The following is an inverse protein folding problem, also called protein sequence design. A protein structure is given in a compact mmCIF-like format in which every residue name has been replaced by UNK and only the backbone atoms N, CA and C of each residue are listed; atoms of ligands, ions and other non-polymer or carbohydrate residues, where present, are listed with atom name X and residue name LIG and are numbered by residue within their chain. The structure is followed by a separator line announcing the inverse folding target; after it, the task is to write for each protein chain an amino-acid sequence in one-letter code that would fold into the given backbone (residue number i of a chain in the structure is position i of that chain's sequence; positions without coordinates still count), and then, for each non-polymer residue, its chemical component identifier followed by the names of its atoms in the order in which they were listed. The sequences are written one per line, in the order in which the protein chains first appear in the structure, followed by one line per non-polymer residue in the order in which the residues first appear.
data_IF_250149605310
#
_entry.id   IF_250149605310
#
_cell.length_a   1.000
_cell.length_b   1.000
_cell.length_c   1.000
_cell.angle_alpha   90.00
_cell.angle_beta   90.00
_cell.angle_gamma   90.00
#
_symmetry.space_group_name_H-M   'P 1'
#
loop_
_entity.id
_entity.type
_entity.pdbx_description
1 polymer ?
#
# COMPACT_ATOMS: atom_id res chain seq x y z
N UNK A 1 11.17 -5.96 0.46
CA UNK A 1 11.49 -7.17 1.24
C UNK A 1 12.36 -6.54 3.03
N UNK A 2 12.87 -5.51 2.62
CA UNK A 2 13.91 -4.51 3.88
C UNK A 2 12.73 -3.71 4.82
N UNK A 3 12.38 -2.98 4.21
CA UNK A 3 11.49 -1.95 4.94
C UNK A 3 10.20 -2.84 5.77
N UNK A 4 9.76 -4.29 4.73
CA UNK A 4 8.82 -4.87 5.64
C UNK A 4 9.62 -5.94 7.16
N UNK A 5 10.72 -5.96 6.96
CA UNK A 5 11.65 -6.34 8.04
C UNK A 5 11.71 -5.00 8.88
N UNK A 6 11.18 -3.86 8.63
CA UNK A 6 11.67 -2.76 9.75
C UNK A 6 13.49 -2.32 9.53
N UNK A 7 13.90 -2.60 8.73
CA UNK A 7 15.25 -2.60 8.10
C UNK A 7 15.11 -1.07 8.00
N UNK A 8 14.82 -0.28 8.05
CA UNK A 8 14.80 1.45 7.41
C UNK A 8 15.80 2.07 7.01
N UNK A 9 17.03 1.70 7.40
CA UNK A 9 18.53 2.29 7.10
C UNK A 9 19.04 1.44 5.45
N UNK A 10 18.86 -0.02 5.41
CA UNK A 10 19.15 -0.56 4.24
C UNK A 10 17.88 -0.12 3.48
N UNK A 11 17.05 0.25 3.62
CA UNK A 11 15.54 0.43 2.38
C UNK A 11 16.29 1.70 1.84
N UNK A 12 16.51 2.90 2.70
CA UNK A 12 16.96 4.07 2.64
C UNK A 12 18.23 4.06 1.37
N UNK A 13 19.04 3.26 2.11
CA UNK A 13 20.92 2.81 0.94
C UNK A 13 19.99 2.54 -0.68
N UNK A 14 19.27 1.53 -0.13
CA UNK A 14 18.73 1.02 -1.59
C UNK A 14 18.06 1.70 -2.43
N UNK A 15 17.28 2.98 -2.06
CA UNK A 15 16.77 3.76 -2.38
C UNK A 15 17.59 4.49 -2.69
N UNK A 16 18.48 5.09 -2.09
CA UNK A 16 19.76 5.85 -2.45
C UNK A 16 20.34 5.95 -4.32
N UNK A 17 21.01 4.27 -3.66
CA UNK A 17 21.37 3.25 -4.94
C UNK A 17 20.48 3.46 -6.02
N UNK A 18 19.37 3.12 -6.08
CA UNK A 18 18.32 3.53 -7.20
C UNK A 18 18.21 4.74 -7.74
N UNK A 19 18.50 5.71 -7.24
CA UNK A 19 18.50 7.44 -7.78
C UNK A 19 19.82 7.25 -7.95
N UNK A 20 20.71 6.74 -7.79
CA UNK A 20 22.19 7.28 -8.02
C UNK A 20 22.15 6.10 -9.31
N UNK A 21 22.00 5.08 -9.72
CA UNK A 21 21.46 4.34 -11.09
C UNK A 21 21.11 4.94 -12.06
N UNK A 22 19.39 5.21 -11.65
CA UNK A 22 18.96 6.39 -12.79
C UNK A 22 19.91 7.61 -13.04
N UNK A 23 20.45 8.04 -12.56
CA UNK A 23 21.65 9.19 -13.17
C UNK A 23 22.85 9.08 -14.14
N UNK A 24 22.78 7.79 -14.06
CA UNK A 24 23.73 6.68 -14.89
C UNK A 24 22.96 6.84 -16.43
N UNK A 25 24.11 8.05 -16.92
CA UNK A 25 23.38 8.05 -18.38
C UNK A 25 23.55 6.64 -19.39
N UNK A 26 24.55 5.87 -18.94
CA UNK A 26 24.99 4.39 -19.39
C UNK A 26 23.53 3.81 -19.78
N UNK A 27 23.15 3.66 -18.25
CA UNK A 27 21.73 2.96 -18.20
C UNK A 27 20.74 3.18 -19.60
N UNK A 28 20.40 2.25 -20.18
CA UNK A 28 18.75 2.76 -20.67
C UNK A 28 18.03 2.15 -20.46
N UNK A 29 16.77 3.25 -19.84
CA UNK A 29 15.52 2.95 -19.20
C UNK A 29 14.36 2.82 -20.37
N UNK A 30 13.82 1.95 -19.96
CA UNK A 30 12.50 1.74 -20.99
C UNK A 30 10.98 3.15 -19.75
N UNK A 31 10.61 3.61 -20.69
CA UNK A 31 9.04 4.30 -19.67
C UNK A 31 8.67 3.33 -19.02
N UNK A 32 8.52 1.84 -19.05
CA UNK A 32 7.85 1.01 -17.94
C UNK A 32 8.74 1.02 -16.77
N UNK A 33 9.98 0.72 -16.76
CA UNK A 33 11.07 0.90 -15.89
C UNK A 33 11.22 2.09 -15.06
N UNK A 34 11.50 3.45 -15.95
CA UNK A 34 11.08 4.00 -14.94
C UNK A 34 10.10 4.90 -14.43
N UNK A 35 8.61 4.49 -14.96
CA UNK A 35 7.24 4.45 -13.85
C UNK A 35 7.62 3.42 -13.09
N UNK A 36 8.29 2.54 -12.75
CA UNK A 36 8.59 1.07 -11.71
C UNK A 36 9.25 1.99 -10.66
N UNK A 37 10.56 2.41 -10.71
CA UNK A 37 11.39 3.35 -9.98
C UNK A 37 10.85 4.33 -9.24
N UNK A 38 9.56 5.27 -10.14
CA UNK A 38 8.73 6.14 -9.45
C UNK A 38 8.39 5.88 -8.16
N UNK A 39 7.09 4.27 -8.52
CA UNK A 39 6.58 3.89 -8.01
C UNK A 39 7.04 3.11 -6.46
N UNK A 40 8.08 2.61 -6.87
CA UNK A 40 9.02 1.81 -5.53
C UNK A 40 9.15 2.73 -4.52
N UNK A 41 9.91 4.15 -5.04
CA UNK A 41 10.20 5.54 -4.64
C UNK A 41 8.71 6.06 -3.62
N UNK A 42 8.13 6.12 -4.30
CA UNK A 42 6.64 6.77 -4.03
C UNK A 42 6.16 5.65 -2.96
N UNK A 43 6.10 4.45 -3.40
CA UNK A 43 5.15 3.35 -1.90
C UNK A 43 5.93 3.29 -0.88
N UNK A 44 7.39 3.08 -1.12
CA UNK A 44 8.25 3.51 0.33
C UNK A 44 8.30 4.45 0.90
N UNK A 45 8.13 5.78 0.44
CA UNK A 45 8.08 7.05 0.90
C UNK A 45 6.80 7.10 1.93
N UNK A 46 5.69 5.97 1.29
CA UNK A 46 4.09 6.41 2.23
C UNK A 46 4.23 5.15 3.40
N UNK A 47 4.96 4.05 3.12
CA UNK A 47 5.06 3.17 3.95
C UNK A 47 5.81 3.59 5.27
N UNK A 48 6.64 4.49 5.18
CA UNK A 48 7.92 5.19 6.03
C UNK A 48 6.94 6.56 6.67
N UNK A 49 5.85 6.74 6.13
CA UNK A 49 5.07 7.90 6.82
C UNK A 49 5.15 9.09 6.11
N UNK A 50 6.21 9.39 4.84
CA UNK A 50 7.19 10.48 4.29
C UNK A 50 5.99 10.87 3.01
N UNK A 51 6.50 12.06 3.06
CA UNK A 51 5.60 12.39 1.96
C UNK A 51 6.56 12.14 0.60
N UNK A 52 6.09 11.88 -0.52
CA UNK A 52 6.48 11.53 -1.91
C UNK A 52 7.16 12.41 -2.13
N UNK A 53 8.23 11.76 -2.44
CA UNK A 53 9.46 13.00 -3.55
C UNK A 53 8.36 13.89 -4.95
N UNK A 54 7.67 13.26 -5.37
CA UNK A 54 6.73 13.29 -6.50
C UNK A 54 5.21 14.01 -6.38
N UNK A 55 5.05 15.28 -6.99
CA UNK A 55 4.00 15.49 -7.01
C UNK A 55 3.12 14.68 -7.75
N UNK A 56 1.28 14.35 -7.02
CA UNK A 56 0.32 13.64 -7.18
C UNK A 56 -0.09 13.75 -8.85
N UNK A 57 0.31 14.62 -9.47
CA UNK A 57 0.26 14.90 -11.12
C UNK A 57 1.17 14.06 -11.96
N UNK A 58 2.27 14.21 -11.12
CA UNK A 58 3.85 14.03 -12.25
C UNK A 58 3.70 12.05 -11.90
N UNK A 59 3.12 11.78 -11.05
CA UNK A 59 3.26 10.20 -10.55
C UNK A 59 2.61 9.66 -11.38
N UNK A 60 0.66 10.23 -11.67
CA UNK A 60 -0.45 9.89 -11.98
C UNK A 60 0.34 9.56 -13.73
N UNK A 61 0.82 10.59 -14.44
CA UNK A 61 1.48 10.50 -15.62
C UNK A 61 2.40 9.19 -16.00
N UNK A 62 3.02 8.58 -15.02
CA UNK A 62 3.63 7.36 -15.27
C UNK A 62 3.01 6.06 -15.04
N UNK A 63 1.69 6.51 -14.11
CA UNK A 63 0.79 4.89 -13.79
C UNK A 63 0.36 4.29 -15.45
N UNK A 64 -0.39 5.24 -16.26
CA UNK A 64 -0.42 5.21 -17.28
C UNK A 64 0.28 3.53 -17.84
N UNK A 65 1.69 3.57 -18.29
CA UNK A 65 3.12 2.62 -18.49
C UNK A 65 3.44 1.67 -18.07
N UNK A 66 2.42 1.32 -16.86
CA UNK A 66 2.28 -0.02 -15.48
C UNK A 66 2.17 -0.71 -16.14
N UNK A 67 2.10 -1.86 -16.04
CA UNK A 67 1.43 -3.37 -15.82
C UNK A 67 0.39 -2.94 -15.05
N UNK A 68 -1.03 -4.14 -15.20
CA UNK A 68 -1.60 -3.47 -14.39
C UNK A 68 -1.92 -3.96 -13.06
N UNK A 69 -1.15 -5.35 -12.36
CA UNK A 69 -0.95 -5.65 -10.99
C UNK A 69 0.01 -4.30 -10.38
N UNK A 70 1.03 -3.59 -11.34
CA UNK A 70 2.06 -2.56 -10.68
C UNK A 70 0.89 -1.18 -10.52
N UNK A 71 0.23 -1.48 -11.60
CA UNK A 71 -0.60 0.09 -11.55
C UNK A 71 -1.48 0.00 -10.50
N UNK A 72 -2.33 -1.22 -9.93
CA UNK A 72 -3.19 -1.03 -8.91
C UNK A 72 -2.49 -0.69 -7.68
N UNK A 73 -1.09 -1.03 -7.62
CA UNK A 73 -0.92 -1.06 -6.59
C UNK A 73 0.00 0.56 -6.41
N UNK A 74 0.38 1.20 -7.51
CA UNK A 74 0.67 2.63 -7.71
C UNK A 74 -0.48 3.43 -7.36
N UNK A 75 -1.68 2.86 -7.61
CA UNK A 75 -2.71 4.08 -7.13
C UNK A 75 -3.21 3.58 -5.23
N UNK A 76 -2.64 2.61 -4.81
CA UNK A 76 -2.42 2.39 -3.54
C UNK A 76 -1.60 3.22 -2.87
N UNK A 77 -0.38 3.40 -3.43
CA UNK A 77 0.27 4.20 -2.97
C UNK A 77 -0.01 5.91 -3.15
N UNK A 78 -0.73 6.64 -4.16
CA UNK A 78 -1.67 7.48 -4.06
C UNK A 78 -2.54 7.84 -3.12
N UNK A 79 -2.94 6.67 -2.58
CA UNK A 79 -4.46 6.77 -1.87
C UNK A 79 -3.75 6.85 -0.40
N UNK A 80 -2.62 6.03 -0.02
CA UNK A 80 -2.04 6.29 0.93
C UNK A 80 -1.47 7.22 1.46
N UNK A 81 -0.77 8.14 0.10
CA UNK A 81 -0.57 9.44 0.26
C UNK A 81 -1.78 10.25 0.60
N UNK A 82 -2.99 10.22 -0.24
CA UNK A 82 -3.84 11.28 0.22
C UNK A 82 -4.28 10.89 1.87
N UNK A 83 -4.37 9.51 2.22
CA UNK A 83 -4.61 9.77 3.59
C UNK A 83 -3.64 10.33 4.46
N UNK A 84 -2.67 10.17 4.32
CA UNK A 84 -1.49 11.15 5.24
C UNK A 84 -1.38 12.29 5.28
N UNK A 85 -2.37 12.54 4.01
CA UNK A 85 -2.76 14.16 3.88
C UNK A 85 -4.08 14.84 4.72
N UNK A 86 -4.62 13.49 5.13
CA UNK A 86 -6.26 13.81 5.70
C UNK A 86 -7.52 14.12 5.16
N UNK A 87 -7.16 14.09 3.28
CA UNK A 87 -7.88 13.54 2.25
C UNK A 87 -8.68 12.12 2.34
N UNK A 88 -8.94 11.65 3.21
CA UNK A 88 -9.92 10.37 3.52
C UNK A 88 -11.12 9.80 2.58
N UNK A 89 -12.05 10.61 2.05
CA UNK A 89 -12.43 10.65 1.16
C UNK A 89 -12.27 10.50 -0.38
N UNK A 90 -11.31 11.32 -0.75
CA UNK A 90 -10.27 10.72 -1.79
C UNK A 90 -9.58 9.39 -1.76
N UNK A 91 -8.97 9.14 -0.71
CA UNK A 91 -8.07 7.89 -0.61
C UNK A 91 -9.43 6.45 -0.48
N UNK A 92 -10.28 6.82 -0.20
CA UNK A 92 -11.43 5.23 -0.17
C UNK A 92 -11.61 5.67 -1.79
N UNK A 93 -12.46 7.22 -2.37
CA UNK A 93 -12.56 6.96 -3.49
C UNK A 93 -11.85 6.06 -4.75
N UNK A 94 -10.46 6.62 -4.59
CA UNK A 94 -9.27 6.01 -5.54
C UNK A 94 -9.25 4.64 -5.19
N UNK A 95 -9.35 4.09 -3.97
CA UNK A 95 -9.24 2.60 -3.69
C UNK A 95 -10.55 1.59 -4.33
N UNK A 96 -11.36 2.49 -3.63
CA UNK A 96 -12.46 1.65 -4.03
C UNK A 96 -12.72 1.71 -6.12
N UNK A 97 -12.62 2.51 -6.33
CA UNK A 97 -12.37 2.77 -7.87
C UNK A 97 -11.74 1.51 -8.62
N UNK A 98 -10.27 1.52 -7.86
CA UNK A 98 -9.28 0.07 -8.13
C UNK A 98 -9.86 -0.75 -8.54
N UNK A 99 -10.56 -1.29 -6.82
CA UNK A 99 -10.79 -2.34 -6.98
C UNK A 99 -12.44 -2.67 -7.71
N UNK A 100 -13.05 -2.27 -8.44
CA UNK A 100 -14.17 -2.35 -9.00
C UNK A 100 -13.70 -2.05 -10.72
N UNK A 101 -12.71 -1.37 -10.92
CA UNK A 101 -12.69 -1.52 -12.30
C UNK A 101 -11.26 -2.34 -12.97
N UNK A 102 -10.83 -3.12 -11.69
CA UNK A 102 -9.59 -3.74 -12.46
C UNK A 102 -10.00 -5.14 -13.17
N UNK A 103 -9.53 -5.79 -14.01
CA UNK A 103 -9.71 -6.56 -15.07
C UNK A 103 -9.28 -8.36 -14.73
N UNK A 104 -8.20 -8.38 -13.82
CA UNK A 104 -7.12 -9.41 -13.53
C UNK A 104 -7.62 -9.63 -12.06
N UNK A 105 -6.63 -10.74 -11.42
CA UNK A 105 -6.92 -10.50 -9.65
C UNK A 105 -5.22 -10.57 -9.52
N UNK A 106 -4.88 -9.61 -8.85
CA UNK A 106 -3.91 -9.09 -8.18
C UNK A 106 -3.77 -9.24 -6.94
N UNK A 107 -3.69 -10.14 -5.92
CA UNK A 107 -4.18 -10.26 -4.56
C UNK A 107 -2.91 -9.71 -3.57
N UNK A 108 -1.62 -9.60 -4.01
CA UNK A 108 -0.92 -8.01 -3.00
C UNK A 108 -1.70 -6.44 -3.15
N UNK A 109 -1.85 -6.07 -4.40
CA UNK A 109 -2.09 -5.20 -5.04
C UNK A 109 -3.35 -4.75 -4.38
N UNK A 110 -4.14 -6.03 -4.42
CA UNK A 110 -6.16 -5.75 -3.82
C UNK A 110 -5.74 -5.85 -2.08
N UNK A 111 -5.53 -6.51 -1.56
CA UNK A 111 -4.96 -6.26 -0.32
C UNK A 111 -4.71 -5.11 -0.08
N UNK A 112 -3.54 -4.47 -0.87
CA UNK A 112 -3.31 -2.66 -0.26
C UNK A 112 -4.19 -2.14 -0.41
N UNK A 113 -4.95 -1.82 -1.51
CA UNK A 113 -6.40 -1.54 -1.64
C UNK A 113 -7.18 -1.32 -0.66
N UNK A 114 -7.27 -2.78 -0.27
CA UNK A 114 -8.51 -2.94 0.81
C UNK A 114 -8.28 -2.61 2.22
N UNK A 115 -6.73 -2.71 2.82
CA UNK A 115 -6.66 -1.99 3.54
C UNK A 115 -6.45 -0.51 4.07
N UNK A 116 -5.86 0.25 3.18
CA UNK A 116 -6.24 1.77 2.47
C UNK A 116 -7.34 2.22 2.83
N UNK A 117 -8.26 1.30 1.80
CA UNK A 117 -9.85 1.83 2.39
C UNK A 117 -10.23 1.85 3.60
N UNK A 118 -9.98 0.46 4.02
CA UNK A 118 -10.07 -0.03 5.88
C UNK A 118 -10.04 1.68 6.50
N UNK A 119 -8.60 1.81 6.36
CA UNK A 119 -7.98 3.25 7.21
C UNK A 119 -8.75 4.33 7.01
N UNK A 120 -9.11 4.74 5.13
CA UNK A 120 -10.05 6.11 5.27
C UNK A 120 -11.04 5.82 5.77
N UNK A 121 -11.84 4.99 5.77
CA UNK A 121 -13.65 4.59 6.31
C UNK A 121 -13.68 4.83 7.62
N UNK A 122 -12.52 4.55 8.21
CA UNK A 122 -12.42 4.66 10.09
C UNK A 122 -12.12 6.31 10.44
N UNK A 123 -11.30 6.83 9.39
CA UNK A 123 -11.24 8.12 9.74
C UNK A 123 -12.31 8.75 9.34
N UNK A 124 -13.46 8.68 8.68
CA UNK A 124 -14.45 9.17 8.03
C UNK A 124 -15.80 8.54 8.91
N UNK A 125 -15.51 7.92 10.16
CA UNK A 125 -16.47 7.11 11.38
C UNK A 125 -16.97 6.34 10.78
N UNK A 126 -17.28 5.95 9.45
CA UNK A 126 -17.80 4.34 8.84
C UNK A 126 -17.27 3.05 9.14
N UNK A 127 -17.21 2.61 10.21
CA UNK A 127 -16.90 1.74 10.93
C UNK A 127 -17.26 0.13 10.46
N UNK A 128 -18.33 0.81 9.78
CA UNK A 128 -19.04 -0.76 9.06
C UNK A 128 -18.19 -1.02 7.82
N UNK A 129 -18.67 0.09 6.69
CA UNK A 129 -17.56 -0.13 5.89
C UNK A 129 -15.96 0.09 6.15
N UNK A 130 -15.41 0.24 6.92
CA UNK A 130 -14.22 -0.41 7.29
C UNK A 130 -14.02 -1.32 7.79
N UNK A 131 -15.06 -2.44 8.53
CA UNK A 131 -14.75 -3.53 8.95
C UNK A 131 -15.02 -4.45 7.34
N UNK A 132 -16.26 -4.18 6.51
CA UNK A 132 -16.00 -4.83 5.29
C UNK A 132 -14.61 -4.78 4.44
N UNK A 133 -13.97 -4.11 4.05
CA UNK A 133 -12.87 -4.11 3.62
C UNK A 133 -11.54 -4.46 4.42
N UNK A 134 -11.44 -4.26 5.41
CA UNK A 134 -10.74 -5.36 6.16
C UNK A 134 -10.81 -7.01 6.08
N UNK A 135 -12.07 -7.13 6.29
CA UNK A 135 -12.61 -8.55 5.95
C UNK A 135 -12.28 -9.18 5.02
N UNK A 136 -12.18 -8.48 3.76
CA UNK A 136 -11.60 -8.84 2.28
C UNK A 136 -10.51 -8.86 2.27
N UNK A 137 -9.31 -7.70 2.88
CA UNK A 137 -7.98 -8.13 2.67
C UNK A 137 -7.39 -9.06 3.48
N UNK A 138 -8.03 -9.67 4.79
CA UNK A 138 -7.82 -11.02 5.60
C UNK A 138 -8.23 -11.67 5.03
N UNK A 139 -9.11 -12.31 3.99
CA UNK A 139 -9.31 -13.16 3.18
C UNK A 139 -8.92 -13.46 2.53
N UNK A 140 -7.63 -12.28 1.44
CA UNK A 140 -6.96 -12.65 0.71
C UNK A 140 -5.44 -12.69 1.41
N UNK A 141 -5.34 -12.10 2.32
CA UNK A 141 -4.37 -12.65 3.52
C UNK A 141 -4.30 -14.30 3.91
N UNK A 142 -5.48 -14.47 4.33
CA UNK A 142 -5.43 -15.73 4.76
C UNK A 142 -5.23 -17.10 3.29
N UNK A 143 -5.74 -16.79 2.39
CA UNK A 143 -5.27 -18.38 1.59
C UNK A 143 -4.06 -18.21 1.30
N UNK A 144 -3.32 -16.92 0.88
CA UNK A 144 -1.72 -16.36 0.32
C UNK A 144 -0.62 -16.18 1.45
N UNK A 145 -1.31 -16.69 2.87
CA UNK A 145 -0.43 -16.14 4.00
C UNK A 145 0.53 -14.89 3.93
N UNK A 146 -0.26 -13.89 3.37
CA UNK A 146 0.43 -12.21 3.10
C UNK A 146 -0.37 -11.65 4.52
N UNK A 147 -0.06 -11.92 5.77
CA UNK A 147 0.12 -11.29 6.66
C UNK A 147 0.69 -10.29 6.93
N UNK A 148 1.56 -10.34 6.37
CA UNK A 148 2.74 -8.51 7.05
C UNK A 148 2.08 -7.44 7.00
N UNK A 149 1.90 -7.57 5.35
CA UNK A 149 1.06 -6.40 5.08
C UNK A 149 -0.17 -5.87 6.05
N UNK A 150 -1.01 -6.51 6.54
CA UNK A 150 -1.82 -6.30 7.84
C UNK A 150 -0.92 -5.81 8.65
N UNK A 151 0.34 -6.45 9.20
CA UNK A 151 1.24 -5.76 10.62
C UNK A 151 1.75 -4.51 10.44
N UNK A 152 1.80 -4.11 8.90
CA UNK A 152 2.46 -3.14 8.44
C UNK A 152 1.68 -2.03 8.55
N UNK A 153 0.11 -1.61 8.76
CA UNK A 153 -1.01 -0.88 8.54
C UNK A 153 -2.07 -1.40 10.24
N UNK A 154 -1.29 -1.98 10.69
CA UNK A 154 -2.04 -2.03 12.25
C UNK A 154 -2.46 -1.03 13.01
N UNK A 155 -0.98 -0.21 13.35
CA UNK A 155 -1.42 1.22 13.54
C UNK A 155 -2.68 2.22 13.31
N UNK A 156 -2.77 2.08 11.42
CA UNK A 156 -3.39 2.84 11.15
C UNK A 156 -4.97 2.51 10.92
N UNK A 157 -5.28 1.21 11.25
CA UNK A 157 -6.59 0.54 11.31
C UNK A 157 -7.31 0.76 12.35
N UNK A 158 -6.91 1.83 13.45
CA UNK A 158 -7.69 1.82 14.47
C UNK A 158 -8.98 1.28 15.17
N UNK A 159 -8.34 0.00 15.62
CA UNK A 159 -8.76 -1.26 16.34
C UNK A 159 -9.16 -1.92 15.53
N UNK A 160 -9.61 -1.70 14.43
CA UNK A 160 -10.75 -2.59 13.41
C UNK A 160 -9.94 -3.98 13.36
N UNK A 161 -8.71 -4.84 13.18
CA UNK A 161 -8.00 -5.96 13.15
C UNK A 161 -8.52 -6.73 14.56
N UNK A 162 -8.24 -6.27 16.21
CA UNK A 162 -8.85 -6.36 17.08
C UNK A 162 -10.15 -6.69 17.08
N UNK A 163 -11.55 -5.83 16.35
CA UNK A 163 -12.51 -6.10 16.28
C UNK A 163 -12.68 -7.53 15.85
N UNK A 164 -11.95 -8.01 14.50
CA UNK A 164 -12.38 -8.58 13.61
C UNK A 164 -11.39 -10.35 13.96
N UNK A 165 -10.36 -9.80 14.39
CA UNK A 165 -9.47 -11.20 14.31
C UNK A 165 -9.27 -11.89 15.80
N UNK A 166 -9.65 -10.85 16.82
CA UNK A 166 -9.14 -11.20 18.20
C UNK A 166 -9.53 -12.59 18.51
N UNK A 167 -11.11 -12.53 18.63
CA UNK A 167 -11.84 -13.70 19.13
C UNK A 167 -11.52 -14.94 17.60
N UNK A 168 -12.24 -14.85 16.60
CA UNK A 168 -12.28 -15.49 15.87
C UNK A 168 -11.09 -16.28 15.04
N UNK A 169 -9.94 -15.28 15.12
CA UNK A 169 -8.67 -15.71 14.71
C UNK A 169 -7.33 -15.74 15.76
N UNK A 170 -7.69 -15.97 16.83
CA UNK A 170 -6.54 -15.64 17.87
C UNK A 170 -4.98 -15.83 17.63
N UNK A 171 -5.02 -17.03 17.10
CA UNK A 171 -3.25 -17.03 17.00
C UNK A 171 -2.76 -16.67 15.63
N UNK A 172 -3.36 -16.12 14.85
CA UNK A 172 -3.13 -15.19 13.64
C UNK A 172 -2.82 -14.14 13.81
N UNK A 173 -4.00 -13.49 14.95
CA UNK A 173 -4.15 -12.07 15.32
C UNK A 173 -2.65 -11.79 16.36
N UNK A 174 -2.11 -13.04 17.05
CA UNK A 174 -1.35 -12.97 17.74
C UNK A 174 0.46 -12.91 16.69
N UNK A 175 0.06 -13.28 15.72
CA UNK A 175 1.05 -13.44 14.48
C UNK A 175 1.01 -12.23 13.78
N UNK A 176 0.31 -11.44 13.86
CA UNK A 176 0.33 -9.88 13.24
C UNK A 176 0.23 -8.65 13.97
N UNK A 177 0.31 -9.18 15.62
CA UNK A 177 0.68 -8.44 16.19
C UNK A 177 2.68 -8.28 16.60
N UNK A 178 3.06 -9.36 16.23
CA UNK A 178 4.59 -9.66 16.42
C UNK A 178 5.47 -9.25 15.49
N UNK A 179 4.78 -8.83 14.14
CA UNK A 179 4.93 -8.17 13.36
C UNK A 179 5.16 -6.72 13.37
N UNK A 180 4.20 -6.00 14.18
CA UNK A 180 4.08 -4.76 14.52
C UNK A 180 5.35 -3.87 15.27
#
# INVERSE_FOLDING_TARGET
ADLALGKIWETKECLANIAAMRGDESIETTPALHASYILFDAASSVLLHLSTPYPPGTFAKHIATLPEGLRLFAIYALAHHAYLFGEYGRCVGMAETALMTKQGHYPIAEQFLHLVAAMGQMNLKDVEAARCHFMEAWGIALADGLVEEIGEHHGLLQGVLETCLKEDYPEHYARVIDIT
#
